data_IF_380491010525
#
_entry.id   IF_380491010525
#
_cell.length_a   1.000
_cell.length_b   1.000
_cell.length_c   1.000
_cell.angle_alpha   90.00
_cell.angle_beta   90.00
_cell.angle_gamma   90.00
#
_symmetry.space_group_name_H-M   'P 1'
#
loop_
_entity.id
_entity.type
_entity.pdbx_description
1 polymer ?
#
# COMPACT_ATOMS: atom_id res chain seq x y z
N UNK A 1 -4.52 7.35 -7.20
CA UNK A 1 -6.16 7.03 -6.71
C UNK A 1 -5.98 5.30 -6.38
N UNK A 2 -6.39 5.09 -5.32
CA UNK A 2 -6.14 3.56 -5.59
C UNK A 2 -7.52 3.02 -5.97
N UNK A 3 -7.09 1.49 -6.13
CA UNK A 3 -7.86 0.63 -6.55
C UNK A 3 -8.33 -0.15 -5.28
N UNK A 4 -9.80 -0.56 -5.32
CA UNK A 4 -10.15 -1.52 -4.49
C UNK A 4 -10.99 -2.48 -4.66
N UNK A 5 -10.83 -4.08 -3.89
CA UNK A 5 -11.51 -4.88 -4.11
C UNK A 5 -12.59 -5.24 -2.92
N UNK A 6 -13.58 -5.56 -2.94
CA UNK A 6 -14.60 -6.12 -1.58
C UNK A 6 -14.46 -7.61 -2.37
N UNK A 7 -14.52 -8.38 -0.91
CA UNK A 7 -14.80 -9.91 -0.83
C UNK A 7 -16.36 -9.92 -0.41
N UNK A 8 -16.80 -9.31 0.24
CA UNK A 8 -18.38 -9.34 0.72
C UNK A 8 -19.14 -8.80 -0.19
N UNK A 9 -19.22 -7.91 -1.26
CA UNK A 9 -20.19 -7.35 -2.45
C UNK A 9 -19.39 -7.87 -3.97
N UNK A 10 -18.12 -8.42 -3.76
CA UNK A 10 -17.75 -8.99 -4.98
C UNK A 10 -17.41 -7.49 -6.29
N UNK A 11 -17.59 -5.93 -5.58
CA UNK A 11 -17.17 -5.52 -6.68
C UNK A 11 -15.48 -4.79 -6.19
N UNK A 12 -15.24 -4.51 -7.30
CA UNK A 12 -14.22 -3.45 -7.51
C UNK A 12 -14.26 -2.31 -8.21
N UNK A 13 -13.28 -1.70 -8.09
CA UNK A 13 -13.05 0.07 -8.26
C UNK A 13 -12.19 1.08 -7.92
N UNK A 14 -12.24 2.15 -8.05
CA UNK A 14 -11.12 3.08 -7.86
C UNK A 14 -11.60 4.11 -6.72
N UNK A 15 -10.91 4.51 -5.71
CA UNK A 15 -11.57 5.75 -5.01
C UNK A 15 -10.25 6.67 -4.31
N UNK A 16 -10.37 7.40 -3.72
CA UNK A 16 -9.59 8.21 -2.20
C UNK A 16 -9.08 7.48 -1.33
N UNK A 17 -7.82 7.09 -1.00
CA UNK A 17 -7.08 6.72 -0.27
C UNK A 17 -6.81 7.49 0.71
N UNK A 18 -7.87 7.11 1.65
CA UNK A 18 -7.29 8.32 3.64
C UNK A 18 -6.88 7.38 4.22
N UNK A 19 -6.12 6.22 4.61
CA UNK A 19 -5.44 5.89 5.54
C UNK A 19 -6.16 5.76 6.71
N UNK A 20 -7.43 6.01 7.04
CA UNK A 20 -7.80 5.60 8.20
C UNK A 20 -9.29 4.56 8.13
N UNK A 21 -9.42 3.49 9.02
CA UNK A 21 -10.35 2.56 9.06
C UNK A 21 -11.57 2.58 7.74
N UNK A 22 -10.85 1.71 6.26
CA UNK A 22 -11.55 2.13 5.07
C UNK A 22 -12.63 1.16 5.16
N UNK A 23 -13.78 0.81 5.02
CA UNK A 23 -14.72 0.20 4.67
C UNK A 23 -14.77 0.09 3.10
N UNK A 24 -15.77 -0.84 2.39
CA UNK A 24 -16.06 -0.48 1.39
C UNK A 24 -16.69 0.83 0.69
N UNK A 25 -16.26 1.23 0.02
CA UNK A 25 -17.62 2.17 -0.30
C UNK A 25 -18.68 1.82 -1.02
N UNK A 26 -18.45 0.68 -1.51
CA UNK A 26 -20.34 0.46 -1.86
C UNK A 26 -21.00 -0.52 -0.81
N UNK A 27 -20.66 -1.12 -0.22
CA UNK A 27 -21.27 -1.77 0.92
C UNK A 27 -21.29 -1.69 2.38
N UNK A 28 -20.20 -1.13 2.69
CA UNK A 28 -19.69 -0.42 4.33
C UNK A 28 -18.82 -1.79 4.91
N UNK A 29 -18.84 -2.56 4.16
CA UNK A 29 -18.24 -4.05 4.66
C UNK A 29 -16.37 -3.94 5.30
N UNK A 30 -16.08 -4.49 6.00
CA UNK A 30 -14.13 -4.28 6.06
C UNK A 30 -13.58 -4.97 5.49
N UNK A 31 -14.08 -5.90 4.89
CA UNK A 31 -14.06 -7.00 3.92
C UNK A 31 -13.26 -6.51 3.01
N UNK A 32 -12.07 -5.61 2.72
CA UNK A 32 -11.78 -4.79 1.53
C UNK A 32 -10.49 -4.55 1.04
N UNK A 33 -9.99 -5.07 0.26
CA UNK A 33 -8.57 -4.64 -0.01
C UNK A 33 -8.32 -3.80 -0.86
N UNK A 34 -7.39 -2.78 -0.47
CA UNK A 34 -7.25 -1.56 -1.68
C UNK A 34 -5.49 -1.51 -2.26
N UNK A 35 -5.61 -1.40 -3.30
CA UNK A 35 -4.66 -1.44 -3.88
C UNK A 35 -3.94 -0.15 -4.48
N UNK A 36 -2.83 0.49 -3.16
CA UNK A 36 -2.45 1.87 -3.74
C UNK A 36 -1.69 1.63 -4.71
N UNK A 37 -1.42 2.60 -5.95
CA UNK A 37 0.00 2.62 -6.19
C UNK A 37 0.77 3.17 -5.85
N UNK A 38 1.67 3.23 -4.73
CA UNK A 38 2.88 3.19 -4.61
C UNK A 38 3.45 4.54 -6.11
N UNK A 39 3.35 5.36 -6.17
CA UNK A 39 3.62 6.25 -6.99
C UNK A 39 5.80 6.04 -6.84
N UNK A 40 5.69 5.52 -8.17
CA UNK A 40 7.46 4.71 -8.46
C UNK A 40 8.36 6.00 -7.84
N UNK A 41 8.99 5.42 -6.78
CA UNK A 41 10.07 6.68 -6.06
C UNK A 41 11.24 6.64 -7.30
N UNK A 42 11.31 8.08 -7.60
CA UNK A 42 12.69 8.14 -8.31
C UNK A 42 14.06 7.31 -7.43
N UNK A 43 14.63 6.74 -8.65
CA UNK A 43 16.37 6.12 -7.98
C UNK A 43 16.37 7.35 -7.20
N UNK A 44 16.81 8.19 -7.46
CA UNK A 44 17.71 8.83 -6.45
C UNK A 44 17.25 8.96 -4.92
N UNK A 45 15.82 8.74 -4.96
CA UNK A 45 15.55 8.97 -3.55
C UNK A 45 15.67 7.37 -2.68
N UNK A 46 15.51 6.37 -4.00
CA UNK A 46 15.78 4.88 -3.75
C UNK A 46 17.35 4.90 -2.74
N UNK A 47 18.33 5.16 -3.60
CA UNK A 47 19.49 5.40 -3.59
C UNK A 47 20.09 5.97 -2.21
N UNK A 48 19.49 7.13 -1.82
CA UNK A 48 20.00 8.08 -0.46
C UNK A 48 19.05 7.36 0.26
N UNK A 49 18.14 6.05 0.16
CA UNK A 49 17.64 5.22 1.65
C UNK A 49 18.66 4.46 1.90
N UNK A 50 19.23 4.13 0.91
CA UNK A 50 20.11 2.42 0.69
C UNK A 50 21.08 2.55 1.76
N UNK A 51 21.62 3.62 2.92
CA UNK A 51 22.28 2.97 3.80
C UNK A 51 21.84 3.38 5.23
N UNK A 52 21.37 2.01 5.67
CA UNK A 52 20.99 2.12 6.87
C UNK A 52 20.17 0.06 6.89
N UNK A 53 20.42 -0.86 6.31
CA UNK A 53 20.67 -2.45 5.72
C UNK A 53 22.25 -2.85 5.53
N UNK A 54 23.39 -2.35 6.46
CA UNK A 54 24.09 -2.98 6.86
C UNK A 54 25.07 -3.03 7.77
N UNK A 55 24.37 -2.95 8.53
CA UNK A 55 24.95 -2.87 9.98
C UNK A 55 24.55 -4.52 10.59
N UNK A 56 25.29 -5.55 9.54
CA UNK A 56 25.92 -6.90 9.89
C UNK A 56 27.02 -7.80 9.79
N UNK A 57 28.12 -6.87 10.50
CA UNK A 57 29.74 -7.50 10.79
C UNK A 57 29.40 -8.27 11.78
N UNK A 58 30.19 -9.74 10.89
CA UNK A 58 31.11 -10.38 11.66
C UNK A 58 30.39 -11.41 12.86
N UNK A 59 30.66 -12.83 12.44
CA UNK A 59 31.62 -14.07 13.18
C UNK A 59 32.45 -15.07 12.41
N UNK A 60 34.10 -14.85 12.26
CA UNK A 60 34.45 -15.41 11.92
C UNK A 60 35.29 -16.38 13.35
#
# INVERSE_FOLDING_TARGET
>A
MARFRCSACTRSGECGYDGRGQACPLCGSPDVVFAVAIEELPDEVLAALAPLEHSGEGIE
#
